data_IF_180271962323
#
_entry.id   IF_180271962323
#
_cell.length_a   1.000
_cell.length_b   1.000
_cell.length_c   1.000
_cell.angle_alpha   90.00
_cell.angle_beta   90.00
_cell.angle_gamma   90.00
#
_symmetry.space_group_name_H-M   'P 1'
#
loop_
_entity.id
_entity.type
_entity.pdbx_description
1 polymer ?
#
# COMPACT_ATOMS: atom_id res chain seq x y z
N UNK A 1 8.43 -11.96 11.47
CA UNK A 1 9.31 -11.10 10.12
C UNK A 1 8.16 -10.91 8.74
N UNK A 2 7.21 -11.99 8.29
CA UNK A 2 6.01 -12.09 8.00
C UNK A 2 4.98 -10.87 8.29
N UNK A 3 4.77 -10.98 9.04
CA UNK A 3 4.10 -10.40 10.20
C UNK A 3 4.06 -9.25 9.74
N UNK A 4 5.36 -8.68 10.01
CA UNK A 4 5.74 -6.98 10.06
C UNK A 4 5.39 -6.63 8.68
N UNK A 5 5.72 -6.93 6.89
CA UNK A 5 5.35 -6.98 5.84
C UNK A 5 4.07 -6.88 5.58
N UNK A 6 3.29 -7.95 5.69
CA UNK A 6 2.21 -8.00 6.09
C UNK A 6 1.64 -6.70 6.79
N UNK A 7 1.65 -6.58 8.12
CA UNK A 7 0.97 -5.20 8.46
C UNK A 7 1.35 -4.02 7.92
N UNK A 8 2.65 -3.86 7.38
CA UNK A 8 2.76 -2.64 6.61
C UNK A 8 1.77 -2.54 4.82
N UNK A 9 1.88 -3.75 4.70
CA UNK A 9 1.18 -3.67 2.67
C UNK A 9 -0.50 -3.49 3.65
N UNK A 10 -1.12 -3.85 4.45
CA UNK A 10 -2.43 -3.56 4.95
C UNK A 10 -2.54 -2.30 5.63
N UNK A 11 -1.52 -1.83 6.36
CA UNK A 11 -1.71 -0.25 6.52
C UNK A 11 -1.90 0.62 5.76
N UNK A 12 -1.32 0.33 4.63
CA UNK A 12 -0.68 0.87 2.96
C UNK A 12 -2.24 1.12 2.45
N UNK A 13 -3.09 0.02 2.61
CA UNK A 13 -3.95 -0.34 1.49
C UNK A 13 -5.06 0.32 2.46
N UNK A 14 -5.11 -0.20 3.88
CA UNK A 14 -6.57 0.75 4.42
C UNK A 14 -5.77 2.21 4.85
N UNK A 15 -5.36 2.80 4.78
CA UNK A 15 -4.91 4.34 4.93
C UNK A 15 -5.07 5.05 3.32
N UNK A 16 -5.17 4.14 2.19
CA UNK A 16 -5.90 4.86 0.88
C UNK A 16 -6.89 4.07 0.36
N UNK A 17 -7.72 3.59 0.92
CA UNK A 17 -9.27 3.24 1.25
C UNK A 17 -9.55 4.60 1.96
N UNK A 18 -8.75 4.95 3.21
CA UNK A 18 -9.68 5.61 3.94
C UNK A 18 -9.44 7.44 2.98
N UNK A 19 -8.54 7.63 2.72
CA UNK A 19 -7.93 8.56 1.44
C UNK A 19 -9.40 8.67 0.52
N UNK A 20 -9.73 7.97 -0.48
CA UNK A 20 -10.62 7.93 -1.10
C UNK A 20 -12.37 7.91 -0.73
N UNK A 21 -12.37 7.60 0.46
CA UNK A 21 -13.62 7.88 0.86
C UNK A 21 -13.49 9.17 1.71
N UNK A 22 -12.23 9.90 2.00
CA UNK A 22 -12.85 11.28 2.68
C UNK A 22 -12.79 11.98 1.42
N UNK A 23 -12.02 12.17 0.24
CA UNK A 23 -12.21 12.67 -0.93
C UNK A 23 -13.89 12.42 -1.70
N UNK A 24 -14.17 11.04 -1.86
CA UNK A 24 -15.28 10.65 -2.13
C UNK A 24 -16.56 11.37 -1.19
N UNK A 25 -16.31 12.23 0.21
CA UNK A 25 -17.63 12.60 0.72
C UNK A 25 -17.24 14.03 1.05
N UNK A 26 -16.01 14.37 0.25
CA UNK A 26 -16.11 16.00 0.14
C UNK A 26 -16.54 16.51 -0.69
N UNK A 27 -17.09 17.59 -0.06
CA UNK A 27 -17.21 18.94 -1.11
C UNK A 27 -16.50 20.19 -1.79
N UNK A 28 -16.74 20.90 -2.55
CA UNK A 28 -15.82 22.31 -2.51
C UNK A 28 -15.29 23.02 -1.21
N UNK A 29 -16.19 23.30 -0.43
CA UNK A 29 -16.17 23.50 0.84
C UNK A 29 -15.54 22.84 2.28
N UNK A 30 -15.24 21.53 2.07
CA UNK A 30 -15.04 20.91 3.04
C UNK A 30 -13.89 19.96 2.48
N UNK A 31 -13.39 20.40 1.20
CA UNK A 31 -11.98 19.76 0.53
C UNK A 31 -10.95 19.85 0.98
N UNK A 32 -10.90 21.36 2.11
CA UNK A 32 -9.18 21.53 2.52
C UNK A 32 -8.70 20.64 3.63
N UNK A 33 -10.72 20.24 4.43
CA UNK A 33 -10.10 19.63 5.26
C UNK A 33 -9.51 17.86 4.58
N UNK A 34 -10.36 17.69 3.93
CA UNK A 34 -9.88 16.33 3.24
C UNK A 34 -8.82 16.08 2.91
N UNK A 35 -8.23 17.50 1.69
CA UNK A 35 -6.68 17.31 1.71
C UNK A 35 -5.85 17.43 2.67
N UNK A 36 -6.02 17.94 3.83
CA UNK A 36 -4.90 17.80 4.70
C UNK A 36 -4.81 16.86 5.43
N UNK A 37 -5.76 15.72 5.47
CA UNK A 37 -5.74 14.45 6.15
C UNK A 37 -5.36 13.63 5.09
N UNK A 38 -5.51 13.58 3.93
CA UNK A 38 -4.85 13.14 2.45
C UNK A 38 -3.14 13.18 2.44
N UNK A 39 -2.84 14.67 2.79
CA UNK A 39 -1.61 14.71 2.69
C UNK A 39 -0.70 13.94 4.43
N UNK A 40 -1.50 13.95 4.99
CA UNK A 40 -1.03 13.44 6.48
C UNK A 40 -0.83 12.41 6.08
N UNK A 41 -2.02 11.01 5.52
CA UNK A 41 -2.29 9.68 5.24
C UNK A 41 -0.93 9.63 4.19
N UNK A 42 -0.27 10.61 3.56
CA UNK A 42 1.05 10.32 2.10
C UNK A 42 2.16 10.03 3.15
N UNK A 43 1.89 11.40 3.99
CA UNK A 43 3.63 10.89 5.27
C UNK A 43 3.79 9.61 5.54
N UNK A 44 2.60 9.12 6.25
CA UNK A 44 2.46 7.92 6.83
C UNK A 44 2.87 6.97 6.15
N UNK A 45 2.20 6.96 5.09
CA UNK A 45 1.91 5.38 3.96
C UNK A 45 3.79 5.71 3.05
N UNK A 46 4.65 6.64 3.11
CA UNK A 46 5.88 6.85 2.42
C UNK A 46 6.22 6.55 3.52
N UNK A 47 6.61 6.61 4.49
CA UNK A 47 7.36 6.09 6.00
C UNK A 47 7.18 4.69 6.25
N UNK A 48 5.74 3.78 5.44
CA UNK A 48 5.55 2.30 5.86
C UNK A 48 6.56 1.63 4.28
N UNK A 49 5.96 2.52 3.40
CA UNK A 49 6.97 1.59 1.92
C UNK A 49 8.20 2.05 1.92
N UNK A 50 9.01 2.92 3.14
CA UNK A 50 10.46 2.67 3.12
C UNK A 50 10.93 1.72 4.10
N UNK A 51 10.03 1.29 5.03
CA UNK A 51 10.23 0.13 5.95
C UNK A 51 9.97 -1.61 5.26
N UNK A 52 8.56 -1.07 4.31
CA UNK A 52 8.55 -2.46 3.37
C UNK A 52 9.58 -2.70 2.40
N UNK A 53 10.01 -1.75 1.97
CA UNK A 53 10.95 -2.31 0.56
C UNK A 53 12.22 -2.85 1.29
N UNK A 54 12.87 -2.34 2.97
CA UNK A 54 13.22 -3.01 3.25
C UNK A 54 13.75 -4.90 3.66
N UNK A 55 12.53 -4.67 3.98
CA UNK A 55 11.87 -5.49 4.61
C UNK A 55 11.67 -6.93 3.38
N UNK A 56 10.77 -6.13 2.27
CA UNK A 56 10.93 -7.11 0.82
C UNK A 56 12.20 -7.31 0.22
N UNK A 57 12.92 -6.68 0.32
CA UNK A 57 14.63 -6.60 -0.31
C UNK A 57 15.24 -7.98 0.33
N UNK A 58 15.17 -7.61 1.99
CA UNK A 58 15.84 -8.70 2.93
C UNK A 58 15.36 -9.77 2.50
N UNK A 59 13.57 -10.58 2.36
CA UNK A 59 13.00 -11.42 2.21
C UNK A 59 12.81 -12.50 0.87
N UNK A 60 12.96 -11.38 0.35
CA UNK A 60 12.72 -12.17 -1.24
C UNK A 60 13.73 -10.95 -2.33
N UNK A 61 13.61 -11.43 -3.36
CA UNK A 61 14.48 -10.90 -5.04
C UNK A 61 13.67 -10.30 -5.76
N UNK A 62 12.34 -9.96 -5.44
CA UNK A 62 11.33 -9.64 -6.58
C UNK A 62 11.68 -8.57 -7.16
N UNK A 63 12.00 -8.50 -7.97
CA UNK A 63 12.33 -6.60 -8.20
C UNK A 63 11.11 -6.21 -8.82
N UNK A 64 10.24 -7.25 -9.57
CA UNK A 64 9.52 -6.59 -9.83
C UNK A 64 8.02 -5.60 -8.65
N UNK A 65 8.33 -6.30 -7.74
CA UNK A 65 7.05 -6.30 -6.70
C UNK A 65 7.53 -4.69 -5.94
N UNK A 66 9.48 -4.89 -6.10
CA UNK A 66 9.65 -3.32 -5.52
C UNK A 66 9.34 -2.23 -6.13
N UNK A 67 9.65 -2.62 -7.62
CA UNK A 67 9.39 -1.28 -8.37
C UNK A 67 8.01 -1.28 -8.49
N UNK A 68 7.06 -1.85 -8.15
CA UNK A 68 5.73 -1.19 -7.45
C UNK A 68 5.38 -0.64 -6.47
N UNK A 69 6.19 -1.00 -5.38
CA UNK A 69 6.07 -0.24 -4.50
C UNK A 69 6.82 0.80 -4.53
N UNK A 70 8.00 0.92 -4.77
CA UNK A 70 8.51 2.44 -5.35
C UNK A 70 8.38 3.13 -6.19
N UNK A 71 7.44 3.01 -7.65
CA UNK A 71 6.49 3.82 -8.40
C UNK A 71 5.07 3.85 -7.33
N UNK A 72 4.63 3.13 -6.13
CA UNK A 72 3.56 3.76 -5.82
C UNK A 72 3.91 5.01 -4.57
N UNK A 73 5.13 4.85 -4.15
CA UNK A 73 5.34 6.05 -3.86
C UNK A 73 5.72 7.08 -3.97
N UNK A 74 6.48 7.37 -4.76
CA UNK A 74 6.83 8.42 -6.07
C UNK A 74 5.75 8.94 -6.75
N UNK A 75 4.44 8.27 -7.46
CA UNK A 75 3.24 8.41 -7.59
C UNK A 75 2.26 9.39 -6.26
N UNK A 76 2.45 8.81 -5.28
CA UNK A 76 1.43 9.46 -4.02
C UNK A 76 2.74 10.94 -3.50
N UNK A 77 3.54 10.47 -3.50
CA UNK A 77 4.41 12.04 -3.87
C UNK A 77 4.40 13.09 -4.64
N UNK A 78 4.18 12.69 -6.22
CA UNK A 78 3.41 13.33 -7.02
C UNK A 78 2.09 14.12 -7.13
N UNK A 79 0.85 13.37 -6.40
CA UNK A 79 0.30 14.01 -6.56
C UNK A 79 -0.15 15.03 -5.15
N UNK A 80 1.04 14.61 -4.20
CA UNK A 80 0.79 15.53 -3.31
C UNK A 80 1.06 16.68 -3.32
N UNK A 81 2.08 16.78 -4.57
CA UNK A 81 2.89 18.11 -4.81
C UNK A 81 2.31 18.41 -6.22
N UNK A 82 1.96 18.15 -7.10
CA UNK A 82 1.08 18.59 -8.07
C UNK A 82 -0.52 18.60 -8.20
N UNK A 83 -0.76 18.17 -7.05
CA UNK A 83 -2.69 18.45 -6.97
C UNK A 83 -3.14 18.81 -5.66
N UNK A 84 -2.49 18.44 -4.42
CA UNK A 84 -2.86 18.92 -3.42
C UNK A 84 -2.28 20.16 -3.43
N UNK A 85 -1.15 20.59 -3.95
CA UNK A 85 -0.41 21.59 -2.82
C UNK A 85 -0.80 22.76 -4.30
N UNK A 86 -0.93 22.32 -5.54
CA UNK A 86 -1.37 22.98 -6.70
C UNK A 86 -2.68 23.57 -7.07
N UNK A 87 -3.67 22.58 -7.16
CA UNK A 87 -4.82 22.91 -7.55
C UNK A 87 -6.25 23.25 -6.02
N UNK A 88 -6.45 24.21 -6.64
CA UNK A 88 -7.99 24.64 -5.83
C UNK A 88 -9.01 25.17 -6.48
N UNK A 89 -9.84 23.72 -6.01
CA UNK A 89 -10.89 23.41 -6.49
C UNK A 89 -11.74 24.25 -6.14
N UNK A 90 -11.96 24.68 -4.93
CA UNK A 90 -12.61 25.75 -4.38
C UNK A 90 -13.14 26.79 -6.02
N UNK A 91 -12.07 27.19 -6.49
CA UNK A 91 -12.14 27.59 -7.55
C UNK A 91 -12.72 27.64 -8.92
N UNK A 92 -12.76 26.29 -8.98
CA UNK A 92 -13.40 24.83 -10.24
C UNK A 92 -15.30 24.89 -9.71
N UNK A 93 -15.67 25.15 -10.84
CA UNK A 93 -17.25 24.65 -10.79
C UNK A 93 -17.57 23.74 -10.13
N UNK A 94 -18.97 23.44 -10.10
CA UNK A 94 -19.04 22.08 -9.53
C UNK A 94 -18.89 20.48 -10.58
N UNK A 95 -19.06 20.68 -11.64
CA UNK A 95 -19.08 19.61 -12.65
C UNK A 95 -17.22 19.11 -12.93
N UNK A 96 -16.57 20.28 -12.86
CA UNK A 96 -14.85 20.41 -13.19
C UNK A 96 -14.33 19.55 -11.80
N UNK A 97 -15.45 19.94 -10.52
CA UNK A 97 -14.64 19.65 -9.17
C UNK A 97 -15.19 18.35 -9.06
N UNK A 98 -16.03 17.69 -9.66
CA UNK A 98 -16.40 16.53 -9.34
C UNK A 98 -15.56 15.57 -10.47
N UNK A 99 -14.89 15.84 -11.63
CA UNK A 99 -14.37 15.35 -12.62
C UNK A 99 -12.70 15.54 -11.67
N UNK A 100 -12.48 16.23 -11.38
CA UNK A 100 -11.11 16.36 -10.54
C UNK A 100 -11.11 15.65 -9.54
N UNK A 101 -12.37 15.51 -8.16
CA UNK A 101 -12.76 14.32 -7.16
C UNK A 101 -12.52 13.10 -7.89
N UNK A 102 -13.20 12.70 -8.94
CA UNK A 102 -13.31 11.24 -9.53
C UNK A 102 -11.76 10.80 -9.44
N UNK A 103 -10.67 11.63 -10.63
CA UNK A 103 -9.28 11.39 -10.96
C UNK A 103 -8.66 10.83 -9.54
N UNK A 104 -9.15 11.71 -8.16
CA UNK A 104 -7.90 11.50 -6.81
C UNK A 104 -8.51 9.86 -6.68
N UNK A 105 -9.92 9.80 -6.84
CA UNK A 105 -10.60 8.40 -6.62
C UNK A 105 -9.87 7.48 -7.26
N UNK A 106 -10.22 7.36 -8.60
CA UNK A 106 -9.20 6.46 -9.50
C UNK A 106 -7.83 6.08 -9.12
N UNK A 107 -6.73 7.36 -9.18
CA UNK A 107 -5.40 7.07 -8.78
C UNK A 107 -5.37 6.07 -7.00
N UNK A 108 -6.23 6.75 -6.62
CA UNK A 108 -6.52 5.78 -5.27
C UNK A 108 -6.35 4.50 -4.90
N UNK A 109 -7.64 4.56 -6.17
CA UNK A 109 -8.22 3.06 -6.35
C UNK A 109 -6.96 2.00 -6.76
N UNK A 110 -6.90 2.73 -8.25
CA UNK A 110 -5.30 1.74 -8.90
C UNK A 110 -4.33 1.36 -7.96
N UNK A 111 -3.27 2.27 -7.10
CA UNK A 111 -2.57 1.81 -5.89
C UNK A 111 -2.91 1.06 -4.96
N UNK A 112 -4.12 1.01 -4.64
CA UNK A 112 -4.86 0.33 -3.60
C UNK A 112 -5.05 -0.88 -4.02
N UNK A 113 -5.31 -1.37 -5.30
CA UNK A 113 -5.40 -2.64 -6.13
C UNK A 113 -3.75 -3.45 -6.05
N UNK A 114 -3.11 -2.34 -6.49
CA UNK A 114 -1.59 -2.91 -6.59
C UNK A 114 -0.74 -3.40 -5.13
N UNK A 115 -0.90 -2.40 -4.46
CA UNK A 115 -0.42 -2.82 -2.98
C UNK A 115 -1.44 -4.44 -2.60
N UNK A 116 -2.95 -4.51 -2.53
CA UNK A 116 -3.45 -5.37 -2.81
C UNK A 116 -3.02 -6.79 -3.10
N UNK A 117 -2.94 -6.43 -4.50
CA UNK A 117 -1.98 -8.06 -5.32
C UNK A 117 -0.81 -8.04 -4.50
N UNK A 118 -0.11 -7.02 -4.50
CA UNK A 118 1.89 -7.81 -3.82
C UNK A 118 1.44 -8.16 -2.39
N UNK A 119 0.48 -7.37 -1.25
CA UNK A 119 0.21 -8.46 -0.28
C UNK A 119 -0.26 -9.64 -0.01
N UNK A 120 -0.94 -10.16 -1.06
CA UNK A 120 -1.99 -11.44 -1.40
C UNK A 120 -0.44 -12.49 -1.68
N UNK A 121 0.24 -12.03 -3.25
CA UNK A 121 1.32 -12.45 -3.12
C UNK A 121 2.64 -12.76 -2.11
N UNK A 122 2.79 -11.86 -1.51
CA UNK A 122 4.02 -12.07 -0.55
C UNK A 122 3.04 -12.98 0.87
N UNK A 123 1.86 -13.01 0.89
CA UNK A 123 1.47 -13.61 1.89
C UNK A 123 1.42 -15.55 1.57
N UNK A 124 0.96 -15.44 -0.33
CA UNK A 124 1.27 -16.90 -0.37
C UNK A 124 2.63 -17.54 -0.18
N UNK A 125 3.71 -16.35 -0.82
CA UNK A 125 4.89 -16.76 -0.95
C UNK A 125 5.50 -17.43 0.51
N UNK A 126 5.15 -16.89 1.31
CA UNK A 126 5.66 -16.61 2.61
C UNK A 126 5.22 -17.82 3.59
N UNK A 127 3.69 -18.12 3.67
CA UNK A 127 3.21 -19.52 3.54
C UNK A 127 3.56 -20.52 2.88
N UNK A 128 3.68 -20.73 1.71
CA UNK A 128 4.51 -21.71 1.10
C UNK A 128 6.04 -22.13 1.58
N UNK A 129 7.17 -21.09 2.01
CA UNK A 129 8.31 -21.11 2.64
C UNK A 129 7.82 -21.71 4.22
N UNK A 130 6.89 -21.42 5.00
CA UNK A 130 6.73 -21.52 6.31
C UNK A 130 6.04 -23.59 6.25
N UNK A 131 5.22 -23.76 5.30
CA UNK A 131 5.08 -24.83 4.98
C UNK A 131 6.32 -25.93 4.51
N UNK A 132 7.04 -25.30 3.88
CA UNK A 132 8.44 -26.29 3.43
C UNK A 132 8.91 -26.50 4.93
N UNK A 133 9.34 -25.80 5.58
CA UNK A 133 9.74 -25.46 6.79
C UNK A 133 9.45 -26.32 7.54
N UNK A 134 7.79 -26.28 8.16
CA UNK A 134 7.38 -28.02 8.60
C UNK A 134 7.79 -29.13 7.97
N UNK A 135 7.54 -28.95 7.14
CA UNK A 135 7.72 -30.59 6.17
C UNK A 135 9.04 -30.85 6.70
N UNK A 136 10.26 -30.09 6.58
CA UNK A 136 11.44 -30.56 6.77
C UNK A 136 12.08 -31.12 8.33
N UNK A 137 10.85 -29.89 9.11
CA UNK A 137 11.48 -30.19 10.52
C UNK A 137 10.39 -31.61 10.90
N UNK A 138 9.31 -32.00 10.18
CA UNK A 138 8.64 -33.16 10.37
C UNK A 138 9.34 -34.85 9.93
N UNK A 139 9.86 -34.46 8.76
CA UNK A 139 10.73 -35.38 7.96
C UNK A 139 12.15 -35.29 9.34
N UNK A 140 12.55 -34.61 9.72
CA UNK A 140 14.38 -34.36 10.49
C UNK A 140 13.44 -35.61 11.49
N UNK A 141 12.57 -35.20 12.53
CA UNK A 141 11.89 -35.45 13.16
C UNK A 141 11.65 -37.38 13.33
N UNK A 142 10.95 -37.53 12.40
CA UNK A 142 11.27 -38.97 12.10
C UNK A 142 12.46 -40.12 11.65
N UNK A 143 13.07 -38.92 10.99
CA UNK A 143 14.55 -39.97 10.44
C UNK A 143 15.47 -39.40 12.34
N UNK A 144 15.36 -39.16 13.28
CA UNK A 144 15.40 -39.07 14.65
C UNK A 144 15.27 -40.81 14.90
N UNK A 145 13.51 -40.40 14.86
CA UNK A 145 12.86 -42.00 15.52
C UNK A 145 13.47 -42.98 14.89
N UNK A 146 13.70 -43.20 13.63
CA UNK A 146 14.12 -43.97 12.83
C UNK A 146 15.33 -44.66 13.80
N UNK A 147 16.03 -43.62 13.76
CA UNK A 147 17.77 -44.32 14.58
C UNK A 147 17.81 -44.91 16.38
N UNK A 148 16.93 -44.78 16.69
CA UNK A 148 16.67 -45.60 18.16
C UNK A 148 15.71 -46.81 17.68
#
# INVERSE_FOLDING_TARGET
MIDRAYKDFKEISDLLLTMEKSILNSTRETYKQSKELCQSYIKHINNDIIELMKLYFDNTKDEYALKIIDDTKRNLIAINFMVFDRIDPTKLDNDTYLRFQQKIINWMDYYKEKIDSLMMDYYVICSQEDFKENQNKKSNKKSKKKLK
#
